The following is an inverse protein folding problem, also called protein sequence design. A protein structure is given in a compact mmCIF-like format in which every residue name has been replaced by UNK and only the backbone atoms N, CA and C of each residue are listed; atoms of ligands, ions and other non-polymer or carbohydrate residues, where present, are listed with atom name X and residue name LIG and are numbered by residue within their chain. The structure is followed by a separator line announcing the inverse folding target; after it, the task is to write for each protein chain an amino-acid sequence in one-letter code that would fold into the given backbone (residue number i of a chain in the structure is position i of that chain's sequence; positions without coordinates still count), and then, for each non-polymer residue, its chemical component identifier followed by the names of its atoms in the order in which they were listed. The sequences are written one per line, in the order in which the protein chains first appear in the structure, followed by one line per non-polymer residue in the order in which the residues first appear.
data_IF_056021622195
#
_entry.id   IF_056021622195
#
_cell.length_a   1.000
_cell.length_b   1.000
_cell.length_c   1.000
_cell.angle_alpha   90.00
_cell.angle_beta   90.00
_cell.angle_gamma   90.00
#
_symmetry.space_group_name_H-M   'P 1'
#
loop_
_entity.id
_entity.type
_entity.pdbx_description
1 polymer ?
#
# COMPACT_ATOMS: atom_id res chain seq x y z
N UNK A 1 -7.03 103.09 7.58
CA UNK A 1 -5.72 102.67 7.95
C UNK A 1 -5.36 101.80 6.95
N UNK A 2 -4.74 102.38 5.81
CA UNK A 2 -4.71 101.87 4.34
C UNK A 2 -3.16 100.94 4.64
N UNK A 3 -3.52 99.92 3.88
CA UNK A 3 -1.78 99.08 3.43
C UNK A 3 -2.29 98.95 2.33
N UNK A 4 -0.96 99.20 1.81
CA UNK A 4 -0.69 98.79 0.64
C UNK A 4 -0.61 97.81 -0.05
N UNK A 5 -0.83 97.30 -1.21
CA UNK A 5 -0.60 95.74 -1.93
C UNK A 5 0.55 96.36 -2.79
N UNK A 6 1.69 95.85 -2.67
CA UNK A 6 2.73 95.89 -4.05
C UNK A 6 2.73 94.52 -4.99
N UNK A 7 2.47 95.14 -5.76
CA UNK A 7 2.51 94.04 -7.20
C UNK A 7 3.93 93.22 -7.15
N UNK A 8 3.66 91.98 -7.44
CA UNK A 8 5.05 91.77 -7.90
C UNK A 8 5.04 91.91 -9.28
N UNK A 9 6.02 92.42 -9.95
CA UNK A 9 6.72 92.40 -10.93
C UNK A 9 6.69 91.11 -11.75
N UNK A 10 5.99 90.58 -12.91
CA UNK A 10 6.09 89.91 -13.78
C UNK A 10 7.62 89.66 -14.42
N UNK A 11 8.09 87.72 -14.17
CA UNK A 11 9.33 87.66 -15.38
C UNK A 11 9.33 87.68 -16.38
N UNK A 12 9.54 88.65 -16.92
CA UNK A 12 8.96 88.50 -18.57
C UNK A 12 9.78 89.98 -19.64
N UNK A 13 11.03 90.08 -18.97
CA UNK A 13 12.11 91.06 -19.22
C UNK A 13 13.32 90.83 -19.38
N UNK A 14 13.55 89.51 -19.93
CA UNK A 14 15.30 89.43 -19.87
C UNK A 14 14.88 88.09 -21.15
N UNK A 15 14.78 88.21 -22.25
CA UNK A 15 14.86 87.69 -23.57
C UNK A 15 15.68 88.82 -24.37
N UNK A 16 16.57 89.52 -24.49
CA UNK A 16 17.17 89.74 -25.51
C UNK A 16 17.59 88.84 -27.04
N UNK A 17 17.31 89.50 -27.93
CA UNK A 17 17.86 88.20 -29.55
C UNK A 17 19.10 87.73 -29.30
N UNK A 18 19.87 88.11 -28.33
CA UNK A 18 21.08 87.63 -28.48
C UNK A 18 21.23 86.49 -27.23
N UNK A 19 20.25 85.83 -26.48
CA UNK A 19 20.27 84.87 -25.40
C UNK A 19 19.45 83.55 -26.32
N UNK A 20 18.36 83.79 -26.46
CA UNK A 20 17.44 83.17 -27.89
C UNK A 20 18.55 81.99 -28.67
N UNK A 21 18.92 82.25 -29.29
CA UNK A 21 20.26 82.14 -29.92
C UNK A 21 20.96 81.02 -29.29
N UNK A 22 21.90 81.10 -28.16
CA UNK A 22 22.31 80.46 -27.27
C UNK A 22 21.46 79.53 -26.96
N UNK A 23 20.33 79.83 -26.07
CA UNK A 23 19.06 78.53 -26.19
C UNK A 23 18.85 77.65 -27.13
N UNK A 24 19.09 78.43 -28.28
CA UNK A 24 18.41 77.31 -29.25
C UNK A 24 19.88 76.33 -29.98
N UNK A 25 21.11 77.11 -29.36
CA UNK A 25 22.06 76.09 -29.88
C UNK A 25 22.07 75.09 -28.75
N UNK A 26 21.98 75.16 -27.73
CA UNK A 26 22.02 74.65 -26.20
C UNK A 26 21.18 73.04 -26.72
N UNK A 27 19.36 73.54 -27.28
CA UNK A 27 18.99 72.82 -27.20
C UNK A 27 19.09 71.42 -28.49
N UNK A 28 19.26 72.22 -29.62
CA UNK A 28 20.44 71.32 -30.54
C UNK A 28 21.41 70.82 -30.09
N UNK A 29 22.24 70.80 -29.18
CA UNK A 29 22.99 70.29 -28.61
C UNK A 29 22.53 69.09 -27.56
N UNK A 30 21.71 69.54 -26.88
CA UNK A 30 21.27 68.25 -26.30
C UNK A 30 20.17 67.50 -26.95
N UNK A 31 19.82 67.72 -28.27
CA UNK A 31 18.53 67.05 -29.23
C UNK A 31 19.84 66.13 -30.27
N UNK A 32 21.07 66.45 -30.68
CA UNK A 32 22.11 65.96 -30.94
C UNK A 32 22.84 64.65 -30.19
N UNK A 33 22.59 65.21 -28.78
CA UNK A 33 23.24 64.43 -28.07
C UNK A 33 22.44 63.23 -27.23
N UNK A 34 20.84 63.80 -27.39
CA UNK A 34 20.25 62.68 -27.26
C UNK A 34 19.91 61.92 -28.74
N UNK A 35 20.32 62.74 -29.90
CA UNK A 35 20.12 61.48 -31.05
C UNK A 35 21.27 60.35 -31.15
N UNK A 36 22.51 61.30 -30.53
CA UNK A 36 23.85 59.91 -30.69
C UNK A 36 23.80 59.21 -29.50
N UNK A 37 22.95 59.15 -28.08
CA UNK A 37 23.07 58.39 -27.12
C UNK A 37 21.87 57.29 -27.92
N UNK A 38 20.98 57.66 -27.96
CA UNK A 38 19.64 56.66 -28.67
C UNK A 38 19.83 56.23 -30.33
N UNK A 39 20.74 56.74 -30.66
CA UNK A 39 21.04 55.98 -32.15
C UNK A 39 22.15 54.88 -31.77
N UNK A 40 23.03 54.90 -30.77
CA UNK A 40 23.99 53.80 -31.32
C UNK A 40 23.60 52.69 -30.67
N UNK A 41 22.96 51.30 -31.48
CA UNK A 41 22.57 49.97 -31.62
C UNK A 41 24.33 49.28 -30.92
N UNK A 42 23.78 48.51 -29.94
CA UNK A 42 24.60 47.66 -29.81
C UNK A 42 24.72 46.76 -30.26
N UNK A 43 26.35 46.58 -31.40
CA UNK A 43 26.37 45.55 -31.85
C UNK A 43 27.52 45.08 -31.68
N UNK A 44 27.86 43.82 -31.56
CA UNK A 44 28.69 42.61 -31.23
C UNK A 44 29.23 41.84 -32.55
N UNK A 45 30.29 41.63 -33.26
CA UNK A 45 30.82 40.16 -33.75
C UNK A 45 31.06 39.19 -33.55
N UNK A 46 31.08 38.40 -34.22
CA UNK A 46 30.32 36.94 -33.64
C UNK A 46 31.62 36.16 -34.73
N UNK A 47 31.48 34.81 -34.43
CA UNK A 47 32.16 33.74 -34.98
C UNK A 47 30.73 33.09 -35.53
N UNK A 48 30.37 32.85 -36.60
CA UNK A 48 29.52 32.08 -37.11
C UNK A 48 29.66 30.35 -37.09
N UNK A 49 30.80 29.75 -36.85
CA UNK A 49 31.02 28.56 -36.00
C UNK A 49 30.26 28.40 -35.12
N UNK A 50 30.48 28.99 -33.69
CA UNK A 50 30.38 29.26 -32.47
C UNK A 50 28.87 29.22 -32.18
N UNK A 51 28.12 29.51 -33.56
CA UNK A 51 26.63 29.01 -33.18
C UNK A 51 25.61 28.24 -33.73
N UNK A 52 24.86 27.81 -33.21
CA UNK A 52 23.98 26.91 -33.62
C UNK A 52 22.62 27.34 -33.91
N UNK A 53 21.65 27.35 -34.75
CA UNK A 53 20.82 27.78 -35.86
C UNK A 53 19.40 26.88 -35.82
N UNK A 54 18.42 27.33 -35.24
CA UNK A 54 17.03 26.59 -35.64
C UNK A 54 16.32 27.45 -36.37
N UNK A 55 15.76 26.58 -37.35
CA UNK A 55 14.50 27.23 -38.25
C UNK A 55 12.91 27.13 -37.27
N UNK A 56 12.11 28.28 -37.39
CA UNK A 56 10.97 27.97 -36.78
C UNK A 56 9.96 27.69 -38.15
N UNK A 57 9.28 26.59 -37.93
CA UNK A 57 8.36 25.68 -38.27
C UNK A 57 7.14 26.03 -37.57
N UNK A 58 5.79 25.92 -38.78
CA UNK A 58 4.69 25.66 -38.21
C UNK A 58 4.43 24.02 -38.49
N UNK A 59 3.97 23.74 -37.42
CA UNK A 59 3.71 22.39 -37.03
C UNK A 59 2.93 21.17 -36.11
N UNK A 60 2.47 20.55 -35.72
CA UNK A 60 1.75 20.13 -34.68
C UNK A 60 2.73 19.80 -33.17
N UNK A 61 2.22 20.59 -32.22
CA UNK A 61 2.84 20.35 -31.10
C UNK A 61 2.48 19.60 -29.99
N UNK A 62 3.13 18.71 -29.89
CA UNK A 62 2.55 17.22 -28.58
C UNK A 62 2.99 17.74 -27.46
N UNK A 63 1.99 18.23 -26.61
CA UNK A 63 2.23 18.01 -25.23
C UNK A 63 2.51 16.94 -24.26
N UNK A 64 3.99 16.68 -24.18
CA UNK A 64 4.19 15.55 -23.60
C UNK A 64 5.99 16.05 -22.67
N UNK A 65 5.71 14.97 -21.80
CA UNK A 65 6.94 14.86 -21.03
C UNK A 65 8.25 13.78 -20.90
N UNK A 66 9.00 13.56 -21.09
CA UNK A 66 9.61 12.36 -21.22
C UNK A 66 10.27 12.13 -19.63
N UNK A 67 9.35 10.60 -18.95
CA UNK A 67 9.61 10.31 -17.18
C UNK A 67 10.35 8.78 -17.65
N UNK A 68 10.67 8.51 -16.82
CA UNK A 68 11.61 7.17 -16.46
C UNK A 68 10.52 5.99 -15.38
N UNK A 69 10.49 4.93 -16.20
CA UNK A 69 9.32 4.30 -14.64
C UNK A 69 10.61 3.34 -15.10
N UNK A 70 9.87 1.94 -13.62
CA UNK A 70 10.60 1.07 -13.37
C UNK A 70 9.26 0.05 -13.55
N UNK A 71 9.39 -1.53 -14.15
CA UNK A 71 8.64 -2.30 -14.42
C UNK A 71 8.05 -2.82 -12.95
N UNK A 72 7.15 -3.16 -12.57
CA UNK A 72 6.64 -4.04 -11.31
C UNK A 72 5.77 -5.18 -11.63
N UNK A 73 5.56 -5.67 -10.45
CA UNK A 73 4.51 -6.52 -10.51
C UNK A 73 3.09 -6.14 -10.22
N UNK A 74 2.24 -6.26 -10.81
CA UNK A 74 0.95 -5.44 -10.46
C UNK A 74 0.66 -5.44 -8.95
N UNK A 75 0.97 -6.71 -8.55
CA UNK A 75 0.69 -7.37 -7.17
C UNK A 75 1.65 -8.31 -6.56
N UNK A 76 2.35 -7.79 -5.79
CA UNK A 76 3.38 -8.48 -4.83
C UNK A 76 2.74 -8.40 -3.37
N UNK A 77 2.89 -9.77 -2.80
CA UNK A 77 2.87 -9.97 -1.25
C UNK A 77 4.14 -10.44 -1.29
N UNK A 78 3.91 -10.10 0.30
CA UNK A 78 5.56 -10.14 1.48
C UNK A 78 5.19 -11.46 2.21
N UNK A 79 5.79 -12.38 2.38
CA UNK A 79 6.15 -13.59 2.96
C UNK A 79 6.41 -13.69 4.38
N UNK A 80 5.77 -13.52 5.06
CA UNK A 80 5.80 -13.44 6.64
C UNK A 80 5.35 -14.21 7.45
N UNK A 81 6.35 -15.40 8.62
CA UNK A 81 5.84 -16.55 9.01
C UNK A 81 5.10 -15.90 10.21
N UNK A 82 4.10 -16.44 10.25
CA UNK A 82 2.87 -16.60 11.54
C UNK A 82 3.23 -16.78 12.73
N UNK A 83 4.05 -18.10 13.07
CA UNK A 83 5.42 -18.31 13.95
C UNK A 83 6.65 -17.91 14.07
N UNK A 84 7.41 -17.93 14.97
CA UNK A 84 8.66 -17.69 15.12
C UNK A 84 9.45 -19.15 15.22
N UNK A 85 10.69 -19.25 14.66
CA UNK A 85 11.35 -20.49 14.80
C UNK A 85 12.63 -20.17 13.88
N UNK A 86 13.64 -21.53 14.02
CA UNK A 86 14.68 -21.01 13.49
C UNK A 86 14.70 -21.95 11.90
N UNK A 87 15.56 -21.53 10.76
CA UNK A 87 15.37 -22.11 9.76
C UNK A 87 15.86 -23.37 9.41
N UNK A 88 14.89 -24.90 9.53
CA UNK A 88 15.72 -25.73 9.07
C UNK A 88 15.56 -26.20 7.71
N UNK A 89 15.03 -25.69 6.59
CA UNK A 89 14.62 -25.98 5.59
C UNK A 89 14.27 -24.81 4.58
N UNK A 90 14.66 -24.66 3.95
CA UNK A 90 14.99 -23.85 2.04
C UNK A 90 14.02 -24.95 1.65
N UNK A 91 12.79 -24.82 0.86
CA UNK A 91 12.37 -25.99 0.00
C UNK A 91 12.13 -25.20 -1.48
N UNK A 92 12.18 -24.00 -1.69
CA UNK A 92 12.06 -23.12 -3.14
C UNK A 92 13.00 -22.32 -3.30
N UNK A 93 14.09 -22.26 -3.88
CA UNK A 93 14.85 -20.95 -4.21
C UNK A 93 14.67 -19.81 -4.84
N UNK A 94 14.96 -18.50 -4.70
CA UNK A 94 14.66 -17.67 -5.63
C UNK A 94 14.22 -17.73 -6.45
N UNK A 95 13.56 -16.84 -7.77
CA UNK A 95 13.10 -16.97 -8.92
C UNK A 95 12.07 -18.19 -9.32
N UNK A 96 12.08 -19.13 -8.45
CA UNK A 96 10.99 -20.42 -8.63
C UNK A 96 9.32 -19.59 -8.90
N UNK A 97 8.58 -21.14 -9.72
CA UNK A 97 7.24 -20.25 -9.44
C UNK A 97 6.62 -21.22 -8.53
N UNK A 98 5.97 -20.95 -7.80
CA UNK A 98 4.92 -21.54 -6.80
C UNK A 98 3.69 -21.46 -6.79
N UNK A 99 2.76 -22.68 -6.39
CA UNK A 99 1.63 -22.20 -6.53
C UNK A 99 1.34 -21.67 -4.84
N UNK A 100 -0.22 -20.73 -4.89
CA UNK A 100 -0.55 -21.04 -3.50
C UNK A 100 -0.73 -22.37 -2.88
N UNK A 101 -0.56 -22.10 -1.42
CA UNK A 101 -0.32 -23.45 -0.84
C UNK A 101 1.05 -24.30 -0.49
N UNK A 102 2.15 -23.54 -1.57
CA UNK A 102 3.02 -24.53 -1.82
C UNK A 102 4.18 -24.14 -0.48
N UNK A 103 4.93 -25.19 -0.13
CA UNK A 103 6.19 -24.75 1.44
C UNK A 103 7.10 -24.35 0.72
N UNK A 104 7.64 -22.65 0.98
CA UNK A 104 8.89 -21.99 0.86
C UNK A 104 9.82 -22.49 1.70
N UNK A 105 9.37 -22.18 2.98
CA UNK A 105 10.59 -22.17 4.43
C UNK A 105 9.63 -23.11 5.01
N UNK A 106 10.48 -24.18 5.69
CA UNK A 106 10.39 -24.70 7.15
C UNK A 106 11.13 -24.37 8.27
N UNK A 107 10.16 -23.88 9.07
CA UNK A 107 11.03 -23.14 11.02
C UNK A 107 10.70 -24.76 11.48
N UNK A 108 11.63 -24.12 12.57
CA UNK A 108 11.63 -24.90 13.60
C UNK A 108 11.33 -24.41 15.12
N UNK A 109 10.77 -24.94 15.92
CA UNK A 109 10.51 -24.23 17.09
C UNK A 109 10.36 -25.38 18.04
N UNK A 110 11.55 -25.59 19.19
CA UNK A 110 11.46 -26.64 19.80
C UNK A 110 10.95 -26.67 21.29
N UNK A 111 10.10 -25.00 21.56
CA UNK A 111 9.58 -24.87 22.46
C UNK A 111 8.02 -25.22 22.33
N UNK A 112 7.85 -25.05 21.02
CA UNK A 112 6.49 -25.29 20.36
C UNK A 112 6.07 -27.06 20.45
N UNK A 113 6.99 -27.44 20.30
CA UNK A 113 7.01 -29.28 20.47
C UNK A 113 7.16 -29.23 21.35
N UNK A 114 7.80 -28.66 22.72
CA UNK A 114 7.60 -29.34 24.20
C UNK A 114 6.29 -28.92 24.55
N UNK A 115 5.56 -27.76 24.13
CA UNK A 115 4.23 -27.69 24.48
C UNK A 115 2.78 -28.52 23.88
N UNK A 116 3.94 -29.12 22.37
CA UNK A 116 2.50 -30.11 21.74
C UNK A 116 2.81 -31.82 23.32
N UNK A 117 3.69 -31.57 23.49
CA UNK A 117 4.12 -33.24 24.47
C UNK A 117 3.76 -32.80 25.65
N UNK A 118 3.31 -31.71 26.34
CA UNK A 118 3.25 -32.07 27.42
C UNK A 118 1.66 -31.73 27.30
N UNK A 119 1.08 -30.80 26.06
CA UNK A 119 -0.20 -31.09 26.13
C UNK A 119 -0.97 -32.58 25.82
N UNK A 120 -0.21 -33.18 25.02
CA UNK A 120 -0.71 -34.73 24.61
C UNK A 120 -0.64 -35.74 26.15
N UNK A 121 0.27 -35.47 27.21
CA UNK A 121 0.26 -35.74 28.37
C UNK A 121 -0.60 -35.42 29.24
N UNK A 122 -0.77 -33.89 28.97
CA UNK A 122 -1.90 -33.92 30.14
C UNK A 122 -3.29 -34.60 29.43
N UNK A 123 -3.45 -34.58 28.98
CA UNK A 123 -5.12 -34.75 27.71
C UNK A 123 -4.85 -36.52 27.48
N UNK A 124 -3.58 -37.27 28.14
CA UNK A 124 -3.95 -38.18 28.28
C UNK A 124 -3.69 -38.84 29.68
N UNK A 125 -3.54 -38.09 30.94
CA UNK A 125 -3.35 -38.52 31.92
C UNK A 125 -4.86 -37.90 32.23
N UNK A 126 -5.70 -36.81 31.58
CA UNK A 126 -7.22 -36.86 32.17
C UNK A 126 -8.25 -38.11 31.68
N UNK A 127 -8.09 -38.30 30.21
CA UNK A 127 -8.63 -38.99 29.77
C UNK A 127 -8.67 -40.49 30.56
N UNK A 128 -7.22 -41.05 31.39
CA UNK A 128 -7.38 -41.48 31.93
C UNK A 128 -8.25 -41.60 33.36
N UNK A 129 -7.67 -40.68 34.35
CA UNK A 129 -8.92 -39.90 35.49
C UNK A 129 -10.39 -40.18 34.63
N UNK A 130 -10.93 -40.02 33.46
CA UNK A 130 -11.86 -39.92 32.89
C UNK A 130 -12.13 -41.38 33.57
N UNK A 131 -11.68 -42.39 32.69
CA UNK A 131 -11.99 -43.74 32.47
C UNK A 131 -11.66 -44.37 33.92
N UNK A 132 -11.24 -44.14 34.88
CA UNK A 132 -10.81 -44.72 36.32
C UNK A 132 -12.00 -44.15 36.83
N UNK A 133 -13.10 -42.88 36.87
CA UNK A 133 -13.54 -42.47 37.20
C UNK A 133 -15.31 -42.73 37.14
N UNK A 134 -15.39 -43.67 35.73
CA UNK A 134 -16.24 -44.42 35.28
C UNK A 134 -16.30 -45.47 35.70
N UNK A 135 -15.08 -46.30 35.80
CA UNK A 135 -15.02 -47.43 36.28
C UNK A 135 -15.45 -47.56 38.06
N UNK A 136 -14.60 -46.28 38.48
CA UNK A 136 -15.61 -46.56 40.24
C UNK A 136 -17.02 -46.36 40.17
N UNK A 137 -17.22 -45.02 39.32
CA UNK A 137 -19.36 -44.78 39.25
C UNK A 137 -20.20 -46.15 39.31
N UNK A 138 -19.05 -47.21 37.92
CA UNK A 138 -19.99 -48.42 37.58
C UNK A 138 -20.05 -49.19 38.80
N UNK A 139 -18.92 -49.78 39.45
CA UNK A 139 -19.01 -50.02 40.62
C UNK A 139 -19.95 -49.84 42.35
N UNK A 140 -19.89 -48.70 41.77
CA UNK A 140 -20.72 -48.15 43.22
C UNK A 140 -22.14 -48.32 42.70
N UNK A 141 -22.86 -47.98 41.54
CA UNK A 141 -24.17 -48.56 40.63
C UNK A 141 -24.31 -50.19 41.24
N UNK A 142 -23.35 -50.88 41.14
CA UNK A 142 -23.64 -51.99 41.10
C UNK A 142 -24.00 -52.66 42.76
N UNK A 143 -23.24 -51.84 43.41
CA UNK A 143 -22.96 -51.76 44.73
C UNK A 143 -24.59 -51.64 45.27
N UNK A 144 -25.13 -50.54 44.99
CA UNK A 144 -26.46 -49.85 45.32
C UNK A 144 -27.27 -50.69 45.05
N UNK A 145 -27.39 -50.76 43.26
CA UNK A 145 -28.71 -51.82 42.93
C UNK A 145 -28.99 -53.67 43.89
N UNK A 146 -27.29 -53.82 44.85
CA UNK A 146 -27.42 -55.11 45.34
C UNK A 146 -28.18 -54.75 46.16
N UNK A 147 -27.57 -53.92 47.16
CA UNK A 147 -28.38 -53.17 48.19
C UNK A 147 -29.71 -53.03 47.97
N UNK A 148 -30.60 -52.62 47.11
CA UNK A 148 -31.80 -52.34 46.64
C UNK A 148 -32.18 -53.66 46.32
N UNK A 149 -32.18 -54.53 45.91
CA UNK A 149 -32.11 -55.83 45.63
C UNK A 149 -32.74 -57.02 47.40
N UNK A 150 -31.45 -56.62 47.97
CA UNK A 150 -31.48 -57.03 49.04
C UNK A 150 -33.12 -56.49 49.95
N UNK A 151 -33.30 -55.24 49.56
CA UNK A 151 -34.01 -54.60 50.73
C UNK A 151 -35.67 -54.77 49.95
N UNK A 152 -35.47 -55.22 48.78
CA UNK A 152 -36.55 -55.17 48.27
C UNK A 152 -37.21 -56.99 48.45
N UNK A 153 -36.32 -58.02 48.57
CA UNK A 153 -36.44 -59.15 49.40
C UNK A 153 -37.00 -59.17 50.94
N UNK A 154 -36.09 -58.08 51.94
CA UNK A 154 -36.61 -58.07 53.07
C UNK A 154 -38.11 -57.95 52.98
N UNK A 155 -38.63 -56.52 52.32
CA UNK A 155 -39.85 -56.01 52.13
C UNK A 155 -41.21 -56.73 51.51
N UNK A 156 -40.87 -57.71 50.70
CA UNK A 156 -41.49 -58.58 50.65
C UNK A 156 -41.77 -59.70 51.36
N UNK A 157 -40.71 -60.13 51.97
CA UNK A 157 -41.08 -61.40 53.66
C UNK A 157 -41.70 -60.42 54.57
N UNK A 158 -41.45 -59.37 54.88
CA UNK A 158 -42.26 -58.28 55.67
C UNK A 158 -43.50 -58.16 55.73
N UNK A 159 -43.88 -57.68 54.37
CA UNK A 159 -44.86 -57.45 54.03
C UNK A 159 -46.04 -58.91 53.78
N UNK A 160 -45.43 -60.22 53.88
CA UNK A 160 -46.08 -61.82 53.66
C UNK A 160 -46.83 -61.68 54.98
N UNK A 161 -45.17 -61.60 56.29
CA UNK A 161 -45.51 -61.53 57.43
C UNK A 161 -47.00 -60.86 58.47
N UNK A 162 -46.79 -59.52 57.68
CA UNK A 162 -48.03 -58.64 58.37
C UNK A 162 -49.09 -58.90 57.61
N UNK A 163 -48.99 -59.27 56.35
CA UNK A 163 -50.58 -60.04 55.96
C UNK A 163 -50.95 -61.22 56.48
N UNK A 164 -49.96 -62.11 57.05
CA UNK A 164 -50.63 -63.01 57.66
C UNK A 164 -51.15 -62.85 58.78
N UNK A 165 -50.13 -62.35 59.77
CA UNK A 165 -50.38 -61.67 61.72
C UNK A 165 -51.58 -60.53 61.46
N UNK A 166 -52.01 -60.06 60.25
CA UNK A 166 -53.21 -59.19 60.11
C UNK A 166 -54.29 -60.26 59.79
N UNK A 167 -54.86 -61.11 58.97
CA UNK A 167 -55.83 -61.98 59.16
C UNK A 167 -55.85 -62.70 60.24
N UNK A 168 -54.79 -63.18 61.06
CA UNK A 168 -54.76 -63.86 62.47
C UNK A 168 -55.37 -62.73 63.59
N UNK A 169 -55.09 -61.86 63.48
CA UNK A 169 -55.72 -60.78 64.30
C UNK A 169 -56.85 -60.38 64.25
N UNK A 170 -57.64 -60.27 63.08
CA UNK A 170 -58.93 -60.06 62.51
C UNK A 170 -59.60 -60.92 62.95
N UNK A 171 -59.37 -62.38 63.06
CA UNK A 171 -59.64 -63.67 63.32
C UNK A 171 -59.47 -63.68 64.74
N UNK A 172 -59.34 -63.19 65.33
CA UNK A 172 -58.81 -63.28 67.31
C UNK A 172 -57.88 -64.02 67.47
N UNK A 173 -56.80 -64.42 66.91
CA UNK A 173 -56.27 -65.58 67.29
C UNK A 173 -55.01 -65.02 67.61
N UNK A 174 -54.24 -64.28 67.45
CA UNK A 174 -52.98 -63.66 68.12
C UNK A 174 -53.51 -62.45 68.92
N UNK A 175 -52.02 -61.94 69.56
CA UNK A 175 -51.94 -60.77 70.38
C UNK A 175 -51.84 -59.63 69.30
N UNK A 176 -52.30 -58.34 69.91
CA UNK A 176 -52.51 -56.82 69.22
C UNK A 176 -50.81 -56.73 68.69
N UNK A 177 -50.17 -56.83 69.99
CA UNK A 177 -48.63 -56.61 69.85
C UNK A 177 -48.11 -57.68 69.12
N UNK A 178 -47.66 -58.36 68.94
CA UNK A 178 -47.55 -59.28 67.82
C UNK A 178 -48.26 -58.62 65.89
N UNK A 179 -49.85 -58.33 65.82
CA UNK A 179 -49.76 -57.57 64.43
C UNK A 179 -49.18 -56.06 64.48
N UNK A 180 -49.39 -55.59 65.60
CA UNK A 180 -48.54 -54.08 65.69
C UNK A 180 -47.00 -54.22 64.97
N UNK A 181 -46.41 -55.41 66.16
CA UNK A 181 -44.38 -55.28 65.61
C UNK A 181 -44.81 -56.02 64.13
N UNK A 182 -45.14 -56.52 63.63
CA UNK A 182 -45.00 -57.04 62.28
C UNK A 182 -45.67 -55.77 61.04
N UNK A 183 -46.77 -55.26 61.41
CA UNK A 183 -46.57 -53.56 60.97
C UNK A 183 -46.02 -52.62 60.74
N UNK A 184 -45.00 -52.62 62.28
CA UNK A 184 -43.80 -51.93 62.26
C UNK A 184 -42.49 -52.60 61.17
N UNK A 185 -42.01 -53.64 61.30
CA UNK A 185 -41.28 -54.53 60.93
C UNK A 185 -41.55 -54.18 59.40
N UNK A 186 -42.60 -54.36 58.97
CA UNK A 186 -43.18 -53.78 57.42
C UNK A 186 -42.74 -52.38 57.07
N UNK A 187 -43.50 -51.77 58.10
CA UNK A 187 -42.92 -50.30 57.55
C UNK A 187 -41.45 -49.72 57.46
N UNK A 188 -41.28 -50.47 58.77
CA UNK A 188 -39.55 -49.92 58.56
C UNK A 188 -38.70 -50.44 57.14
N UNK A 189 -39.24 -51.58 57.02
CA UNK A 189 -38.17 -52.52 55.42
C UNK A 189 -38.54 -51.63 54.23
N UNK A 190 -39.97 -50.95 54.29
CA UNK A 190 -40.36 -50.38 53.50
C UNK A 190 -39.64 -48.59 52.69
N UNK A 191 -39.31 -48.07 54.20
CA UNK A 191 -38.73 -46.92 54.15
C UNK A 191 -37.22 -47.10 54.05
N UNK A 192 -36.82 -48.26 54.56
CA UNK A 192 -35.63 -48.37 54.47
C UNK A 192 -35.20 -48.55 52.47
N UNK A 193 -36.35 -49.17 51.59
CA UNK A 193 -36.03 -49.43 50.30
C UNK A 193 -36.13 -48.19 50.01
N UNK A 194 -37.14 -47.20 50.40
CA UNK A 194 -37.70 -45.42 49.62
C UNK A 194 -36.05 -45.05 49.43
N UNK A 195 -35.72 -45.17 51.03
CA UNK A 195 -34.23 -44.31 51.31
C UNK A 195 -33.63 -44.52 50.06
N UNK A 196 -33.13 -45.95 50.30
CA UNK A 196 -32.12 -46.32 49.10
C UNK A 196 -32.42 -46.31 47.44
N UNK A 197 -33.67 -46.02 47.43
CA UNK A 197 -34.42 -45.81 45.76
C UNK A 197 -34.07 -44.68 45.74
N UNK A 198 -34.52 -43.52 46.70
CA UNK A 198 -33.67 -42.02 46.45
C UNK A 198 -32.37 -41.71 46.50
N UNK A 199 -31.65 -42.58 47.29
CA UNK A 199 -30.16 -42.45 47.00
C UNK A 199 -29.42 -42.90 45.61
N UNK A 200 -30.13 -44.23 45.05
CA UNK A 200 -29.97 -44.45 43.99
C UNK A 200 -30.02 -43.10 42.74
N UNK A 201 -31.29 -42.59 42.63
CA UNK A 201 -31.94 -41.55 41.95
C UNK A 201 -30.63 -40.44 41.83
N UNK A 202 -30.42 -39.88 43.13
CA UNK A 202 -29.61 -38.38 43.26
C UNK A 202 -28.38 -39.04 42.89
N UNK A 203 -27.60 -40.35 43.57
CA UNK A 203 -25.96 -40.76 42.76
C UNK A 203 -26.61 -40.73 41.42
N UNK A 204 -27.27 -41.31 40.39
CA UNK A 204 -27.56 -40.80 39.09
C UNK A 204 -27.41 -40.28 38.42
N UNK A 205 -28.31 -38.87 38.89
CA UNK A 205 -27.97 -37.75 38.87
C UNK A 205 -26.85 -36.91 38.68
N UNK A 206 -25.60 -36.54 39.97
CA UNK A 206 -24.77 -36.57 40.37
C UNK A 206 -24.08 -37.18 39.97
N UNK A 207 -23.68 -38.28 39.32
CA UNK A 207 -22.61 -39.02 38.42
C UNK A 207 -23.19 -38.16 36.79
N UNK A 208 -24.19 -38.11 36.50
CA UNK A 208 -24.62 -37.71 35.28
C UNK A 208 -24.04 -36.33 34.64
N UNK A 209 -24.32 -35.06 35.79
CA UNK A 209 -23.52 -34.32 36.21
C UNK A 209 -22.19 -34.37 36.10
N UNK A 210 -21.58 -34.89 36.76
CA UNK A 210 -19.59 -35.37 36.74
C UNK A 210 -19.15 -35.60 35.40
N UNK A 211 -19.57 -36.83 35.04
CA UNK A 211 -19.27 -37.42 33.81
C UNK A 211 -19.26 -36.47 32.85
N UNK A 212 -20.79 -35.02 32.61
CA UNK A 212 -20.81 -34.50 31.06
C UNK A 212 -19.75 -33.01 31.49
N UNK A 213 -19.33 -33.19 33.10
CA UNK A 213 -17.86 -31.61 33.24
C UNK A 213 -16.70 -32.41 32.55
N UNK A 214 -16.65 -33.71 33.52
CA UNK A 214 -15.72 -34.35 32.80
C UNK A 214 -15.44 -34.32 31.08
N UNK A 215 -16.56 -34.43 30.39
CA UNK A 215 -16.12 -34.59 28.85
C UNK A 215 -16.21 -33.14 28.61
N UNK A 216 -16.90 -32.36 29.11
CA UNK A 216 -16.97 -31.06 28.62
C UNK A 216 -15.01 -30.74 28.61
N UNK A 217 -14.58 -30.72 29.97
CA UNK A 217 -12.76 -30.19 30.04
C UNK A 217 -11.93 -31.38 29.56
N UNK A 218 -12.25 -32.34 29.22
CA UNK A 218 -11.36 -32.83 27.83
C UNK A 218 -11.96 -32.57 26.26
N UNK A 219 -13.12 -31.92 26.36
CA UNK A 219 -13.21 -31.51 24.77
C UNK A 219 -12.29 -29.97 24.90
N UNK A 220 -12.27 -29.45 26.05
CA UNK A 220 -11.57 -28.10 25.74
C UNK A 220 -10.57 -28.18 25.28
N UNK A 221 -9.88 -29.42 26.12
CA UNK A 221 -8.58 -29.53 25.99
C UNK A 221 -7.86 -30.20 24.60
N UNK A 222 -9.05 -30.98 24.06
CA UNK A 222 -8.75 -31.12 22.52
C UNK A 222 -8.66 -29.78 21.77
N UNK A 223 -9.70 -29.73 22.00
CA UNK A 223 -9.61 -27.76 20.91
C UNK A 223 -8.28 -27.29 21.54
N UNK A 224 -7.54 -27.15 22.34
CA UNK A 224 -6.53 -26.22 22.81
C UNK A 224 -5.28 -27.17 22.49
N UNK A 225 -5.25 -28.13 22.06
CA UNK A 225 -4.70 -29.05 21.58
C UNK A 225 -4.58 -28.81 20.31
N UNK A 226 -5.66 -29.02 19.08
CA UNK A 226 -5.66 -28.50 18.22
C UNK A 226 -5.59 -27.45 17.90
N UNK A 227 -5.66 -26.34 18.56
CA UNK A 227 -4.64 -25.00 17.96
C UNK A 227 -3.08 -24.76 18.19
N UNK A 228 -2.86 -25.60 19.41
CA UNK A 228 -1.17 -25.89 18.98
C UNK A 228 -0.57 -26.74 18.00
N UNK A 229 -1.83 -27.64 17.46
CA UNK A 229 -0.84 -28.68 16.53
C UNK A 229 -1.06 -27.67 15.08
N UNK A 230 -2.54 -26.63 14.83
CA UNK A 230 -2.30 -25.65 14.15
C UNK A 230 -0.96 -24.41 13.72
N UNK A 231 -0.66 -24.09 15.18
CA UNK A 231 0.57 -22.98 15.51
C UNK A 231 1.83 -23.77 14.32
N UNK A 232 1.95 -25.16 15.15
CA UNK A 232 3.08 -26.35 14.46
C UNK A 232 2.96 -26.21 12.80
N UNK A 233 1.49 -26.28 12.10
CA UNK A 233 1.19 -26.40 11.11
C UNK A 233 2.01 -25.18 10.05
N UNK A 234 1.68 -23.88 10.92
CA UNK A 234 1.82 -22.31 10.66
C UNK A 234 3.99 -22.16 10.84
N UNK A 235 4.75 -23.25 11.10
CA UNK A 235 5.85 -23.36 11.00
C UNK A 235 6.24 -23.51 9.71
N UNK A 236 5.70 -24.13 8.77
CA UNK A 236 5.86 -24.73 7.12
C UNK A 236 5.32 -23.03 6.39
N UNK A 237 5.88 -22.18 6.54
CA UNK A 237 5.93 -21.11 5.47
C UNK A 237 5.21 -21.61 4.25
N UNK A 238 3.88 -21.07 3.77
CA UNK A 238 3.54 -21.54 2.59
C UNK A 238 3.01 -20.05 1.57
N UNK A 239 2.94 -20.19 0.35
CA UNK A 239 3.11 -19.50 -0.78
C UNK A 239 1.52 -18.86 -0.42
N UNK A 240 1.12 -17.33 0.15
CA UNK A 240 -0.17 -16.84 0.02
C UNK A 240 -1.10 -16.87 -1.48
N UNK A 241 -0.25 -16.84 -2.37
CA UNK A 241 -0.71 -16.70 -3.95
C UNK A 241 0.38 -17.46 -4.72
N UNK A 242 0.17 -17.54 -5.83
CA UNK A 242 0.56 -17.98 -6.92
C UNK A 242 1.24 -17.09 -7.82
N UNK A 243 2.88 -17.32 -8.24
CA UNK A 243 3.50 -16.34 -8.58
C UNK A 243 4.64 -16.72 -8.74
N UNK A 244 5.77 -15.87 -8.34
CA UNK A 244 7.40 -15.97 -8.80
C UNK A 244 7.57 -15.99 -7.15
N UNK A 245 9.03 -16.49 -6.77
CA UNK A 245 9.67 -16.32 -5.23
C UNK A 245 10.72 -15.06 -5.91
N UNK A 246 10.17 -13.65 -5.42
CA UNK A 246 10.77 -12.89 -6.01
C UNK A 246 12.41 -12.42 -4.86
N UNK A 247 11.85 -12.49 -3.77
CA UNK A 247 12.97 -12.61 -2.93
C UNK A 247 12.96 -13.44 -1.77
N UNK A 248 14.21 -14.06 -1.11
CA UNK A 248 13.82 -14.82 0.11
C UNK A 248 15.00 -14.51 0.97
N UNK A 249 14.93 -13.69 2.35
CA UNK A 249 15.81 -13.09 2.87
C UNK A 249 15.93 -14.01 4.00
N UNK A 250 16.00 -15.15 3.95
CA UNK A 250 16.68 -16.13 5.02
C UNK A 250 17.86 -17.19 4.60
N UNK A 251 18.53 -17.50 5.42
CA UNK A 251 19.40 -18.66 5.74
C UNK A 251 19.25 -19.83 6.28
N UNK A 252 19.79 -21.25 6.37
CA UNK A 252 19.65 -22.30 6.75
C UNK A 252 20.03 -21.95 8.43
N UNK A 253 19.46 -22.04 9.38
CA UNK A 253 19.87 -22.12 10.94
C UNK A 253 19.38 -20.76 11.50
N UNK A 254 19.31 -19.45 11.24
CA UNK A 254 18.63 -18.26 10.91
C UNK A 254 17.45 -18.43 12.11
N UNK A 255 17.59 -18.13 13.28
CA UNK A 255 16.37 -17.16 14.15
C UNK A 255 15.47 -16.12 13.17
N UNK A 256 14.43 -16.22 13.27
CA UNK A 256 12.80 -15.48 12.25
C UNK A 256 12.07 -15.77 13.24
N UNK A 257 11.61 -14.24 13.61
CA UNK A 257 10.02 -13.79 14.42
C UNK A 257 9.07 -13.99 13.86
N UNK A 258 8.14 -14.13 14.49
CA UNK A 258 6.70 -14.32 14.20
C UNK A 258 6.42 -12.70 13.08
N UNK A 259 5.89 -12.96 12.35
CA UNK A 259 5.72 -10.86 11.71
C UNK A 259 7.06 -10.76 10.47
N UNK A 260 8.28 -11.51 10.60
CA UNK A 260 9.29 -10.80 10.35
C UNK A 260 8.71 -11.30 8.96
N UNK A 261 9.33 -10.39 7.83
CA UNK A 261 9.64 -10.19 6.36
C UNK A 261 10.87 -11.07 6.15
N UNK A 262 10.40 -12.33 5.61
CA UNK A 262 11.19 -12.77 5.30
C UNK A 262 11.26 -13.62 3.37
N UNK A 263 10.47 -12.58 2.58
CA UNK A 263 11.11 -12.43 1.42
C UNK A 263 9.38 -12.41 0.81
N UNK A 264 9.20 -12.19 -0.71
CA UNK A 264 7.92 -11.54 -1.11
C UNK A 264 7.66 -12.80 -2.93
N UNK A 265 6.54 -12.78 -2.61
CA UNK A 265 5.59 -13.24 -4.06
C UNK A 265 5.65 -11.91 -5.24
N UNK A 266 5.53 -12.27 -6.47
CA UNK A 266 5.38 -11.73 -7.18
C UNK A 266 4.30 -11.98 -8.29
N UNK A 267 3.13 -11.82 -8.55
CA UNK A 267 2.21 -12.11 -9.71
C UNK A 267 2.62 -11.62 -10.75
N UNK A 268 3.55 -12.74 -12.28
CA UNK A 268 3.96 -12.22 -12.95
C UNK A 268 2.45 -12.39 -14.36
N UNK A 269 1.33 -12.24 -13.42
CA UNK A 269 0.19 -12.25 -14.65
C UNK A 269 0.23 -10.85 -15.10
N UNK A 270 0.50 -9.80 -14.39
CA UNK A 270 0.42 -8.47 -15.26
C UNK A 270 1.41 -7.30 -14.20
N UNK A 271 1.80 -6.80 -15.29
CA UNK A 271 2.66 -5.67 -14.82
C UNK A 271 2.62 -3.90 -14.91
N UNK A 272 2.43 -3.59 -14.18
CA UNK A 272 2.97 -2.30 -13.95
C UNK A 272 3.88 -1.05 -14.33
N UNK A 273 3.87 -0.24 -15.02
CA UNK A 273 5.34 0.92 -14.73
C UNK A 273 5.05 1.77 -13.66
N UNK A 274 5.64 1.88 -12.68
CA UNK A 274 5.63 2.85 -11.48
C UNK A 274 6.79 3.49 -12.23
N UNK A 275 6.41 5.45 -12.11
CA UNK A 275 7.15 6.09 -12.71
C UNK A 275 7.47 7.55 -11.71
N UNK A 276 8.60 7.74 -11.60
CA UNK A 276 8.51 9.50 -11.02
C UNK A 276 8.57 10.05 -11.93
N UNK A 277 7.69 11.19 -11.52
CA UNK A 277 7.30 12.63 -12.27
C UNK A 277 7.53 13.67 -11.22
N UNK A 278 8.29 14.57 -11.78
CA UNK A 278 8.40 16.26 -11.04
C UNK A 278 7.14 16.80 -10.45
N UNK A 279 7.13 17.76 -9.50
CA UNK A 279 5.89 18.09 -8.62
C UNK A 279 5.90 19.26 -9.27
N UNK A 280 6.52 19.60 -10.66
CA UNK A 280 6.13 20.74 -11.19
C UNK A 280 4.52 20.36 -12.54
N UNK A 281 4.47 19.03 -12.19
CA UNK A 281 3.45 18.98 -13.12
C UNK A 281 2.03 18.01 -12.55
N UNK A 282 2.25 17.94 -10.72
CA UNK A 282 1.39 17.62 -10.44
C UNK A 282 0.06 17.80 -10.36
N UNK A 283 -0.16 19.06 -10.89
CA UNK A 283 -1.81 19.83 -11.23
C UNK A 283 -2.00 19.24 -12.84
N UNK A 284 -1.21 18.58 -13.58
CA UNK A 284 -1.63 18.49 -14.95
C UNK A 284 -1.40 16.80 -15.13
N UNK A 285 -0.79 15.90 -14.45
CA UNK A 285 -1.13 14.60 -14.37
C UNK A 285 -2.24 14.10 -13.60
N UNK A 286 -3.18 13.24 -14.14
CA UNK A 286 -4.26 12.91 -14.14
C UNK A 286 -4.07 11.19 -14.15
N UNK A 287 -5.37 10.73 -13.60
CA UNK A 287 -5.36 9.09 -14.15
C UNK A 287 -6.17 9.60 -15.25
N UNK A 288 -5.78 8.41 -16.12
CA UNK A 288 -6.34 8.29 -17.94
C UNK A 288 -5.60 9.57 -18.94
N UNK A 289 -4.65 9.68 -18.21
CA UNK A 289 -3.92 10.55 -19.30
C UNK A 289 -2.87 9.12 -20.15
N UNK A 290 -2.49 9.24 -21.20
CA UNK A 290 -2.29 7.92 -22.39
C UNK A 290 0.13 8.57 -22.51
N UNK A 291 0.64 7.23 -22.10
CA UNK A 291 2.09 7.68 -22.48
C UNK A 291 2.22 6.30 -23.20
N UNK A 292 3.27 7.12 -24.14
CA UNK A 292 3.55 6.23 -25.25
C UNK A 292 5.34 5.52 -24.99
N UNK A 293 5.96 4.61 -25.35
CA UNK A 293 7.45 4.26 -25.04
C UNK A 293 8.26 3.37 -26.60
N UNK A 294 9.20 3.24 -26.48
CA UNK A 294 9.74 2.13 -27.27
C UNK A 294 10.24 1.23 -26.89
N UNK A 295 10.58 0.36 -27.71
CA UNK A 295 11.22 -1.21 -26.68
C UNK A 295 11.60 -2.02 -28.44
N UNK A 296 12.39 -2.41 -28.98
CA UNK A 296 13.32 -3.10 -29.63
C UNK A 296 12.79 -2.78 -31.56
N UNK A 297 12.53 -1.16 -31.76
CA UNK A 297 11.53 -0.56 -32.55
C UNK A 297 10.51 -0.74 -32.44
N UNK A 298 9.26 -1.45 -31.82
CA UNK A 298 7.89 -1.35 -31.45
C UNK A 298 7.36 -0.51 -30.76
N UNK A 299 6.43 0.81 -30.99
CA UNK A 299 5.59 1.45 -29.98
C UNK A 299 4.72 0.44 -28.77
N UNK A 300 4.96 0.78 -28.01
CA UNK A 300 3.65 0.26 -26.66
C UNK A 300 3.13 1.53 -26.28
N UNK A 301 1.41 1.28 -25.80
CA UNK A 301 0.97 2.55 -25.05
C UNK A 301 0.86 1.80 -23.96
N UNK A 302 0.16 2.65 -22.93
CA UNK A 302 0.03 2.48 -21.44
C UNK A 302 -0.64 3.65 -20.85
N UNK A 303 -1.38 4.04 -20.10
CA UNK A 303 -2.18 5.00 -19.59
C UNK A 303 -1.86 4.86 -17.46
N UNK A 304 -1.65 5.75 -17.11
CA UNK A 304 -2.10 6.17 -15.84
C UNK A 304 -3.08 5.88 -15.18
N UNK A 305 -2.95 4.76 -14.12
CA UNK A 305 -3.97 4.03 -13.37
C UNK A 305 -4.45 4.41 -12.57
N UNK A 306 -2.80 5.22 -11.44
CA UNK A 306 -3.13 5.99 -10.34
C UNK A 306 -2.22 7.06 -10.13
N UNK A 307 -2.37 7.95 -9.50
CA UNK A 307 -1.65 9.12 -9.44
C UNK A 307 -0.88 9.13 -7.93
N UNK A 308 -0.14 9.39 -7.34
CA UNK A 308 -0.08 8.83 -5.70
C UNK A 308 0.74 10.52 -4.78
N UNK A 309 -0.44 11.45 -4.52
CA UNK A 309 -0.48 12.76 -3.83
C UNK A 309 0.57 12.97 -3.40
N UNK A 310 1.06 11.84 -2.34
CA UNK A 310 2.26 12.20 -1.71
C UNK A 310 3.79 12.16 -2.57
N UNK A 311 4.12 14.16 -2.26
CA UNK A 311 5.83 14.46 -2.76
C UNK A 311 6.80 14.55 -1.72
N UNK A 312 7.84 12.99 -2.67
CA UNK A 312 9.26 13.09 -1.91
C UNK A 312 10.34 13.67 -2.65
N UNK A 313 11.24 14.34 -2.64
CA UNK A 313 12.34 14.57 -2.88
C UNK A 313 12.26 15.39 -4.41
N UNK A 314 11.40 16.06 -4.33
CA UNK A 314 10.61 17.13 -5.38
C UNK A 314 9.87 16.10 -6.70
N UNK A 315 9.39 15.06 -6.15
CA UNK A 315 8.87 13.78 -7.40
C UNK A 315 7.96 13.22 -6.67
N UNK A 316 6.78 12.88 -7.21
CA UNK A 316 5.38 12.20 -7.26
C UNK A 316 5.69 10.96 -7.97
N UNK A 317 4.94 10.25 -7.70
CA UNK A 317 4.67 8.36 -8.42
C UNK A 317 3.26 8.34 -9.32
N UNK A 318 3.52 7.53 -9.96
CA UNK A 318 2.49 7.31 -11.25
C UNK A 318 2.73 6.11 -11.44
N UNK A 319 1.22 5.13 -11.25
CA UNK A 319 1.22 4.28 -11.79
C UNK A 319 0.47 3.87 -13.17
N UNK A 320 1.14 3.13 -14.29
CA UNK A 320 0.88 3.03 -15.54
C UNK A 320 0.60 1.85 -15.90
N UNK A 321 -0.35 1.37 -16.31
CA UNK A 321 -1.00 0.22 -16.89
C UNK A 321 -0.58 0.18 -18.91
N UNK A 322 -0.12 -1.08 -18.92
CA UNK A 322 0.27 -1.09 -20.56
C UNK A 322 -1.93 -1.03 -20.94
N UNK A 323 -1.77 -0.71 -22.34
CA UNK A 323 -3.00 -0.84 -22.72
C UNK A 323 -2.68 -1.50 -24.82
N UNK A 324 -3.38 -2.65 -24.78
CA UNK A 324 -3.39 -3.44 -25.72
C UNK A 324 -1.84 -4.21 -25.48
N UNK A 325 -1.08 -4.74 -26.23
CA UNK A 325 -0.22 -5.85 -26.34
C UNK A 325 1.07 -4.96 -25.47
N UNK A 326 1.45 -6.05 -24.58
CA UNK A 326 2.53 -5.94 -23.91
C UNK A 326 4.00 -6.75 -24.79
N UNK A 327 5.31 -5.78 -24.08
CA UNK A 327 6.29 -6.27 -24.76
C UNK A 327 6.96 -7.65 -24.35
N UNK A 328 6.99 -8.89 -25.51
CA UNK A 328 7.68 -9.81 -24.83
C UNK A 328 8.81 -10.19 -23.66
N UNK A 329 9.02 -10.90 -23.31
CA UNK A 329 10.00 -11.06 -22.08
C UNK A 329 10.21 -9.57 -21.14
N UNK A 330 9.10 -9.53 -20.59
CA UNK A 330 8.92 -8.42 -19.42
C UNK A 330 9.77 -8.81 -18.21
N UNK A 331 10.65 -8.28 -17.51
CA UNK A 331 11.02 -8.30 -16.23
C UNK A 331 11.08 -7.75 -15.51
N UNK A 332 10.67 -7.35 -14.14
CA UNK A 332 10.91 -6.58 -13.14
C UNK A 332 11.96 -5.72 -12.51
N UNK A 333 11.91 -4.66 -12.51
CA UNK A 333 13.15 -3.68 -12.73
C UNK A 333 13.68 -3.13 -13.55
N UNK A 334 13.31 -3.39 -14.89
CA UNK A 334 13.63 -2.78 -16.13
C UNK A 334 12.85 -1.58 -16.41
N UNK A 335 13.93 -0.55 -16.66
CA UNK A 335 13.56 1.03 -16.85
C UNK A 335 13.05 1.20 -18.60
N UNK A 336 12.07 1.79 -18.67
CA UNK A 336 11.22 2.08 -19.66
C UNK A 336 11.31 3.69 -19.63
N UNK A 337 11.57 4.58 -20.46
CA UNK A 337 11.55 5.79 -20.78
C UNK A 337 10.05 6.31 -21.18
N UNK A 338 8.87 6.89 -20.80
CA UNK A 338 7.53 6.92 -21.01
C UNK A 338 7.47 8.53 -21.50
N UNK A 339 6.82 9.03 -23.00
CA UNK A 339 6.51 10.00 -23.51
C UNK A 339 4.96 10.05 -23.14
N UNK A 340 4.77 11.10 -22.11
CA UNK A 340 3.47 10.79 -20.96
C UNK A 340 3.14 12.36 -21.77
N UNK A 341 1.54 12.12 -22.67
CA UNK A 341 0.94 13.46 -23.30
C UNK A 341 0.18 13.84 -21.94
N UNK A 342 0.23 15.41 -21.69
CA UNK A 342 -0.10 15.90 -20.75
C UNK A 342 -1.29 17.47 -21.32
N UNK A 343 -1.39 17.17 -22.78
CA UNK A 343 -2.56 17.61 -23.35
C UNK A 343 -2.69 17.23 -24.57
N UNK A 344 -3.57 18.04 -25.48
CA UNK A 344 -4.34 17.36 -26.99
C UNK A 344 -3.18 18.38 -27.90
N UNK A 345 -2.94 17.58 -28.94
CA UNK A 345 -1.60 18.07 -29.78
C UNK A 345 -2.11 19.43 -30.56
N UNK A 346 -1.67 20.51 -30.70
CA UNK A 346 -2.27 21.55 -31.29
C UNK A 346 -1.19 22.14 -32.50
N UNK A 347 -1.70 23.01 -33.97
CA UNK A 347 -0.82 23.73 -34.45
C UNK A 347 -0.51 24.73 -34.26
N UNK A 348 0.86 24.95 -33.84
CA UNK A 348 1.77 26.27 -33.42
C UNK A 348 3.01 26.01 -34.08
N UNK A 349 3.98 27.06 -33.90
CA UNK A 349 4.88 27.73 -34.41
C UNK A 349 5.70 27.13 -33.54
N UNK A 350 7.01 26.26 -34.15
CA UNK A 350 7.72 25.37 -33.11
C UNK A 350 9.33 26.07 -33.76
N UNK A 351 10.06 26.36 -32.49
CA UNK A 351 11.21 26.54 -32.48
C UNK A 351 12.00 25.34 -31.12
N UNK A 352 13.25 24.87 -32.49
CA UNK A 352 14.16 23.66 -31.76
C UNK A 352 13.85 23.86 -30.52
N UNK A 353 14.53 23.62 -29.45
CA UNK A 353 15.46 23.15 -27.56
C UNK A 353 16.71 23.51 -27.95
N UNK A 354 16.67 24.69 -27.24
CA UNK A 354 18.51 25.24 -27.15
C UNK A 354 18.87 26.36 -26.16
N UNK A 355 19.87 26.82 -25.70
CA UNK A 355 20.44 26.98 -24.44
C UNK A 355 20.22 27.98 -24.34
N UNK A 356 19.65 28.46 -25.30
CA UNK A 356 19.69 30.37 -25.53
C UNK A 356 18.55 30.91 -24.18
N UNK A 357 17.42 29.49 -23.52
CA UNK A 357 16.19 30.11 -22.97
C UNK A 357 16.76 30.14 -21.22
N UNK A 358 17.22 29.57 -21.23
CA UNK A 358 18.39 29.90 -19.68
C UNK A 358 19.08 31.07 -19.68
N UNK A 359 19.37 31.74 -20.68
CA UNK A 359 19.80 33.07 -20.57
C UNK A 359 18.81 33.93 -20.99
N UNK A 360 17.79 33.69 -22.03
CA UNK A 360 16.54 34.62 -22.06
C UNK A 360 15.56 34.35 -21.03
N UNK A 361 14.80 33.35 -20.56
CA UNK A 361 13.42 33.01 -20.12
C UNK A 361 13.21 32.83 -21.10
N UNK A 362 13.24 32.73 -22.19
CA UNK A 362 12.07 32.67 -23.01
C UNK A 362 11.36 34.03 -23.75
N UNK A 363 12.12 35.47 -23.18
CA UNK A 363 11.58 36.73 -23.75
C UNK A 363 11.89 36.93 -24.69
N UNK A 364 12.77 36.68 -25.20
CA UNK A 364 13.91 37.28 -26.69
C UNK A 364 14.53 36.34 -27.16
N UNK A 365 14.84 36.50 -28.47
CA UNK A 365 15.64 35.40 -29.40
C UNK A 365 16.47 36.65 -30.37
N UNK A 366 17.82 35.88 -30.77
CA UNK A 366 18.41 36.07 -31.80
C UNK A 366 17.77 36.03 -33.77
N UNK A 367 16.89 36.64 -34.13
CA UNK A 367 16.86 35.97 -35.50
C UNK A 367 17.57 36.44 -36.43
N UNK A 368 17.94 35.56 -37.09
CA UNK A 368 18.56 35.89 -38.61
C UNK A 368 18.55 36.88 -39.82
N UNK A 369 18.91 37.61 -39.97
CA UNK A 369 18.57 38.18 -41.86
C UNK A 369 18.53 37.03 -42.63
N UNK A 370 17.73 37.15 -44.01
CA UNK A 370 17.90 35.96 -45.43
C UNK A 370 19.43 35.66 -45.39
N UNK A 371 20.06 36.38 -45.54
CA UNK A 371 21.76 35.87 -45.62
C UNK A 371 22.33 35.63 -44.81
N UNK A 372 22.24 35.39 -43.59
CA UNK A 372 22.43 34.27 -42.52
C UNK A 372 24.10 35.75 -42.02
N UNK A 373 24.10 36.82 -42.49
CA UNK A 373 25.49 37.75 -41.89
C UNK A 373 25.02 38.52 -40.80
N UNK A 374 23.88 38.78 -40.38
CA UNK A 374 23.46 39.45 -39.18
C UNK A 374 22.01 38.85 -38.26
N UNK A 375 22.25 38.73 -36.91
CA UNK A 375 21.29 38.45 -36.14
C UNK A 375 20.60 40.06 -35.74
N UNK A 376 19.05 39.59 -35.06
CA UNK A 376 18.58 41.04 -34.76
C UNK A 376 17.69 40.53 -33.55
N UNK A 377 18.01 41.20 -32.14
CA UNK A 377 17.14 41.06 -31.47
C UNK A 377 15.59 41.06 -31.40
N UNK A 378 15.15 40.16 -31.03
CA UNK A 378 13.30 40.26 -31.63
C UNK A 378 12.14 39.37 -30.65
N UNK A 379 11.85 40.00 -29.67
CA UNK A 379 10.67 39.90 -28.50
C UNK A 379 10.01 39.04 -29.10
N UNK A 380 10.12 37.63 -28.36
CA UNK A 380 9.35 36.43 -28.65
C UNK A 380 8.17 36.14 -27.35
N UNK A 381 7.14 35.25 -27.26
CA UNK A 381 5.89 35.02 -26.13
C UNK A 381 6.27 33.63 -26.51
N UNK A 382 7.16 32.71 -25.55
CA UNK A 382 6.97 31.17 -25.20
C UNK A 382 5.84 30.90 -24.52
N UNK A 383 4.98 29.81 -25.45
CA UNK A 383 4.31 29.24 -24.75
C UNK A 383 4.49 27.64 -23.97
N UNK A 384 4.09 26.74 -24.43
CA UNK A 384 5.00 25.71 -23.92
C UNK A 384 5.33 24.68 -24.39
N UNK A 385 6.46 23.80 -23.67
CA UNK A 385 7.19 22.75 -24.17
C UNK A 385 7.19 21.83 -23.60
N UNK A 386 8.11 21.00 -24.91
CA UNK A 386 8.10 19.60 -24.99
C UNK A 386 9.96 19.49 -25.09
N UNK A 387 10.06 17.90 -24.83
CA UNK A 387 11.61 17.82 -24.89
C UNK A 387 12.93 18.24 -26.42
N UNK A 388 11.97 18.25 -27.02
CA UNK A 388 12.45 18.28 -28.37
C UNK A 388 12.30 20.04 -28.57
N UNK A 389 10.56 20.42 -28.66
CA UNK A 389 10.82 22.20 -29.34
C UNK A 389 10.11 23.38 -28.27
N UNK A 390 10.16 24.07 -28.30
CA UNK A 390 9.24 25.29 -27.78
C UNK A 390 7.97 25.85 -28.33
N UNK A 391 6.79 25.49 -27.98
CA UNK A 391 5.88 26.39 -28.62
C UNK A 391 5.85 28.34 -28.98
N UNK A 392 6.04 28.85 -30.06
CA UNK A 392 6.05 30.19 -29.61
C UNK A 392 4.27 30.71 -30.27
N UNK A 393 4.09 31.17 -29.44
CA UNK A 393 2.54 32.32 -29.26
C UNK A 393 2.84 33.62 -30.04
N UNK A 394 3.69 34.22 -30.14
CA UNK A 394 3.77 35.56 -30.67
C UNK A 394 5.81 36.43 -31.26
N UNK A 395 5.66 36.66 -31.99
CA UNK A 395 7.06 37.03 -32.48
C UNK A 395 7.93 36.44 -33.50
N UNK A 396 7.91 35.46 -33.92
CA UNK A 396 8.35 34.39 -35.18
C UNK A 396 7.34 34.28 -36.09
N UNK A 397 7.54 34.48 -37.03
CA UNK A 397 7.36 33.84 -38.73
C UNK A 397 7.45 32.56 -38.68
N UNK A 398 6.71 31.43 -39.77
CA UNK A 398 7.21 30.42 -40.31
C UNK A 398 8.61 30.49 -41.12
N UNK A 399 9.87 29.84 -40.88
CA UNK A 399 11.21 30.10 -41.78
C UNK A 399 11.69 31.10 -41.49
N UNK A 400 11.41 31.81 -39.86
CA UNK A 400 12.69 32.52 -39.49
C UNK A 400 13.65 31.50 -38.68
N UNK A 401 14.99 31.49 -39.31
CA UNK A 401 16.22 31.48 -38.84
C UNK A 401 16.46 32.34 -37.27
N UNK A 402 16.18 31.19 -36.23
CA UNK A 402 16.68 32.05 -34.85
C UNK A 402 17.88 30.94 -34.27
N UNK A 403 18.88 31.75 -33.36
CA UNK A 403 20.08 31.13 -32.73
C UNK A 403 19.61 30.20 -31.61
N UNK A 404 20.06 29.13 -31.63
CA UNK A 404 19.61 28.34 -30.31
C UNK A 404 20.75 27.69 -29.62
N UNK A 405 21.81 28.28 -29.37
CA UNK A 405 23.08 27.97 -28.80
C UNK A 405 22.90 28.95 -27.45
N UNK A 406 23.92 29.15 -26.87
CA UNK A 406 24.35 29.45 -25.23
C UNK A 406 24.00 31.10 -25.78
N UNK A 407 23.67 32.01 -25.32
CA UNK A 407 23.78 33.44 -25.25
C UNK A 407 25.07 34.54 -24.16
N UNK A 408 25.70 33.38 -23.30
CA UNK A 408 26.71 33.70 -22.61
C UNK A 408 27.33 34.54 -22.94
N UNK A 409 27.99 34.17 -24.31
CA UNK A 409 29.06 35.06 -24.90
C UNK A 409 28.56 36.48 -25.84
N UNK A 410 27.29 36.12 -25.63
CA UNK A 410 26.90 36.78 -26.82
C UNK A 410 26.03 38.16 -26.07
N UNK A 411 25.95 38.26 -24.49
CA UNK A 411 25.12 39.34 -24.47
C UNK A 411 24.04 39.78 -24.97
N UNK A 412 23.66 41.14 -24.15
CA UNK A 412 22.62 41.26 -24.09
C UNK A 412 22.35 42.53 -25.32
N UNK A 413 22.90 42.47 -26.29
CA UNK A 413 23.28 43.13 -27.97
C UNK A 413 21.88 43.23 -28.89
N UNK A 414 21.89 44.41 -29.53
CA UNK A 414 20.44 44.51 -29.98
C UNK A 414 21.03 44.24 -31.64
N UNK A 415 22.26 43.60 -32.35
CA UNK A 415 22.75 43.02 -33.60
C UNK A 415 23.88 42.29 -33.50
N UNK A 416 24.03 41.38 -34.06
CA UNK A 416 24.95 40.58 -33.66
C UNK A 416 25.14 40.50 -35.58
N UNK A 417 26.64 40.81 -35.58
CA UNK A 417 27.64 40.89 -36.82
C UNK A 417 28.54 39.66 -37.06
N UNK A 418 27.79 38.16 -37.73
CA UNK A 418 28.27 37.01 -38.36
C UNK A 418 29.46 36.87 -39.03
N UNK A 419 30.42 36.50 -38.74
CA UNK A 419 31.64 36.70 -39.46
C UNK A 419 31.98 34.89 -40.01
#
# INVERSE_FOLDING_TARGET
MDKVIEKKKGIAAAFTKKSVKWWALGAFVILVVVLLLTGRRSVLRVDGSTILTGTARQGEFNDYIRVSGQVQPMTTVQLSPTEGGNVKRIVVEEGSHVNEGDVIVVLGNENLDMQILNSEAELAEKENILRNTMISMEQQKLSVRQEKLSLQIEVRRARRAYEQNKALYEEKLIAKEEYLKASEDYELAKDKLELVTDRERQDSLYRSVQIAQMHESLENMRLNMNMIRRRKENLSVKAPISGELGLLDVELGQSVAAGAKIGQINNLDSYKIEAQIDEHYIDRVAPGLEATFERQNEKYSSVIRKVYPEVRDGKFKADFRFEGQQPENIRTGQTYYLNLQLGQSAEAILIPRGSFYQNTGGKWVYVLNADGTKATKRSVRIGRQNPQYYEVLEGLAPGDKVIISSYDSLGDKDELIIK
#
